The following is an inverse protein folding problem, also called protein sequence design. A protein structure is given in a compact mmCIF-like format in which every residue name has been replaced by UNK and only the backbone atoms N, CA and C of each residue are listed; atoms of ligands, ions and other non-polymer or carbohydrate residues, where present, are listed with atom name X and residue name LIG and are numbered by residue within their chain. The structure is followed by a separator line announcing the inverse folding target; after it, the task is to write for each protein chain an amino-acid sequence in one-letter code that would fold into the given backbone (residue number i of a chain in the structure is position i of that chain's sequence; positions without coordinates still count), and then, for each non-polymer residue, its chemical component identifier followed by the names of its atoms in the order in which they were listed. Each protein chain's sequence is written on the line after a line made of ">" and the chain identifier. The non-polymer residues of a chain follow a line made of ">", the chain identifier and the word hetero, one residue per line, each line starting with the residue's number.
data_IF_111776158620
#
_entry.id   IF_111776158620
#
_cell.length_a   1.000
_cell.length_b   1.000
_cell.length_c   1.000
_cell.angle_alpha   90.00
_cell.angle_beta   90.00
_cell.angle_gamma   90.00
#
_symmetry.space_group_name_H-M   'P 1'
#
loop_
_entity.id
_entity.type
_entity.pdbx_description
1 polymer ?
#
# COMPACT_ATOMS: atom_id res chain seq x y z
N UNK A 1 14.01 15.69 54.40
CA UNK A 1 13.34 16.31 53.56
C UNK A 1 13.55 16.06 51.88
N UNK A 2 13.30 15.42 51.25
CA UNK A 2 13.51 14.97 49.33
C UNK A 2 12.31 16.01 48.97
N UNK A 3 12.28 16.72 47.96
CA UNK A 3 11.67 17.66 46.88
C UNK A 3 12.48 18.01 45.78
N UNK A 4 12.06 17.29 44.68
CA UNK A 4 12.15 17.14 43.02
C UNK A 4 13.14 18.38 42.96
N UNK A 5 13.45 17.49 41.88
CA UNK A 5 14.13 17.58 40.39
C UNK A 5 13.65 16.51 39.26
N UNK A 6 12.39 16.60 38.53
CA UNK A 6 12.26 15.78 37.50
C UNK A 6 11.76 15.45 36.29
N UNK A 7 11.50 17.56 35.91
CA UNK A 7 10.03 17.50 35.12
C UNK A 7 10.82 18.86 33.86
N UNK A 8 12.24 18.92 33.99
CA UNK A 8 12.45 20.13 32.97
C UNK A 8 13.07 19.24 31.17
N UNK A 9 13.35 18.29 31.37
CA UNK A 9 14.03 17.37 30.26
C UNK A 9 12.91 16.22 29.65
N UNK A 10 12.05 16.27 30.10
CA UNK A 10 11.07 15.81 29.53
C UNK A 10 9.87 16.67 28.30
N UNK A 11 10.13 17.81 28.74
CA UNK A 11 9.14 18.75 28.10
C UNK A 11 9.98 19.16 26.97
N UNK A 12 11.16 18.98 27.32
CA UNK A 12 12.52 19.77 25.87
C UNK A 12 12.53 18.53 24.80
N UNK A 13 12.79 17.06 24.81
CA UNK A 13 12.67 16.50 24.30
C UNK A 13 10.80 16.16 23.24
N UNK A 14 9.82 16.18 23.77
CA UNK A 14 8.77 16.84 23.46
C UNK A 14 8.74 18.12 22.21
N UNK A 15 9.28 18.92 23.16
CA UNK A 15 8.90 20.03 21.92
C UNK A 15 10.04 19.30 20.86
N UNK A 16 10.85 19.06 20.85
CA UNK A 16 11.78 18.93 19.76
C UNK A 16 11.30 17.62 18.64
N UNK A 17 10.66 17.02 19.53
CA UNK A 17 9.82 15.70 18.65
C UNK A 17 8.69 16.12 17.90
N UNK A 18 8.06 17.18 18.60
CA UNK A 18 6.91 17.81 17.83
C UNK A 18 7.30 18.62 16.55
N UNK A 19 8.51 19.47 17.40
CA UNK A 19 9.21 20.35 15.91
C UNK A 19 9.25 19.39 14.46
N UNK A 20 10.06 18.25 14.60
CA UNK A 20 10.64 17.21 13.63
C UNK A 20 9.13 16.48 12.98
N UNK A 21 8.46 16.37 13.85
CA UNK A 21 7.41 15.75 12.93
C UNK A 21 6.30 16.42 12.18
N UNK A 22 6.17 18.08 12.67
CA UNK A 22 6.13 18.83 11.58
C UNK A 22 6.27 19.24 10.80
N UNK A 23 8.06 19.48 10.92
CA UNK A 23 9.08 19.44 9.80
C UNK A 23 8.78 18.23 8.50
N UNK A 24 9.05 17.48 9.37
CA UNK A 24 8.93 15.99 8.19
C UNK A 24 7.69 16.18 7.03
N UNK A 25 6.80 16.28 8.29
CA UNK A 25 5.07 16.65 7.19
C UNK A 25 5.58 17.67 6.30
N UNK A 26 6.07 18.50 6.63
CA UNK A 26 5.80 19.83 5.73
C UNK A 26 7.34 19.72 4.58
N UNK A 27 8.00 18.67 5.09
CA UNK A 27 9.32 18.50 3.95
C UNK A 27 8.66 17.65 2.85
N UNK A 28 8.07 16.66 3.42
CA UNK A 28 7.42 15.24 2.75
C UNK A 28 6.33 16.21 1.75
N UNK A 29 5.12 17.21 2.05
CA UNK A 29 4.19 17.70 1.72
C UNK A 29 4.78 18.73 0.65
N UNK A 30 6.31 19.50 1.34
CA UNK A 30 6.39 20.40 0.51
C UNK A 30 7.06 19.90 -0.88
N UNK A 31 8.19 19.00 -1.17
CA UNK A 31 8.31 17.69 -2.15
C UNK A 31 7.39 17.22 -3.02
N UNK A 32 6.09 17.17 -2.11
CA UNK A 32 5.07 17.04 -3.43
C UNK A 32 4.14 18.20 -3.70
N UNK A 33 4.46 19.39 -3.41
CA UNK A 33 3.97 20.39 -3.79
C UNK A 33 3.87 21.26 -5.01
N UNK A 34 3.18 20.12 -6.59
CA UNK A 34 2.86 20.67 -7.34
C UNK A 34 1.71 20.30 -7.16
N UNK A 35 0.84 21.86 -6.52
CA UNK A 35 -0.79 21.82 -6.99
C UNK A 35 -1.49 20.96 -6.56
N UNK A 36 -2.04 20.77 -5.26
CA UNK A 36 -3.03 19.53 -4.79
C UNK A 36 -4.58 20.13 -5.60
N UNK A 37 -4.54 20.85 -6.49
CA UNK A 37 -6.07 20.47 -7.69
C UNK A 37 -5.57 19.73 -8.95
N UNK A 38 -4.62 19.43 -8.86
CA UNK A 38 -3.96 18.53 -10.50
C UNK A 38 -3.51 17.47 -10.67
N UNK A 39 -3.10 16.49 -9.52
CA UNK A 39 -2.13 15.52 -9.76
C UNK A 39 -2.55 15.24 -8.10
N UNK A 40 -3.38 13.51 -7.80
CA UNK A 40 -2.34 12.20 -8.72
C UNK A 40 -3.80 11.36 -8.35
N UNK A 41 -4.43 11.21 -8.67
CA UNK A 41 -6.06 10.40 -9.46
C UNK A 41 -5.42 10.08 -10.65
N UNK A 42 -4.49 9.18 -10.89
CA UNK A 42 -4.49 8.34 -12.34
C UNK A 42 -6.10 7.76 -12.70
N UNK A 43 -6.97 8.71 -13.60
CA UNK A 43 -7.44 8.16 -13.81
C UNK A 43 -7.47 7.01 -14.74
N UNK A 44 -7.89 5.85 -14.88
CA UNK A 44 -7.23 4.80 -16.01
C UNK A 44 -8.39 5.36 -17.15
N UNK A 45 -7.78 6.34 -17.61
CA UNK A 45 -8.24 7.00 -19.19
C UNK A 45 -8.10 5.29 -20.08
N UNK A 46 -9.36 4.85 -20.46
CA UNK A 46 -9.23 3.64 -21.48
C UNK A 46 -8.91 4.30 -22.73
N UNK A 47 -7.60 3.26 -22.79
CA UNK A 47 -6.42 3.03 -23.86
C UNK A 47 -6.92 1.97 -24.49
N UNK A 48 -7.53 1.76 -25.70
CA UNK A 48 -7.41 1.25 -26.86
C UNK A 48 -6.11 1.71 -27.57
N UNK A 49 -5.53 1.17 -27.42
CA UNK A 49 -3.66 0.15 -27.89
C UNK A 49 -2.76 2.04 -27.41
N UNK A 50 -1.86 1.81 -27.06
CA UNK A 50 -0.58 2.49 -26.60
C UNK A 50 -0.09 2.87 -27.97
N UNK A 51 -0.01 4.21 -28.66
CA UNK A 51 0.51 4.51 -30.09
C UNK A 51 2.04 4.53 -30.11
N UNK A 52 2.47 4.54 -31.25
CA UNK A 52 4.23 4.38 -31.45
C UNK A 52 5.06 5.46 -30.39
N UNK A 53 4.32 6.43 -30.03
CA UNK A 53 5.31 7.22 -29.70
C UNK A 53 5.66 7.56 -28.31
N UNK A 54 5.22 6.34 -27.64
CA UNK A 54 5.78 5.96 -26.30
C UNK A 54 7.11 5.13 -26.03
N UNK A 55 7.59 4.18 -27.20
CA UNK A 55 8.49 3.29 -27.32
C UNK A 55 9.30 4.41 -27.72
N UNK A 56 9.54 5.53 -28.60
CA UNK A 56 10.38 6.57 -28.57
C UNK A 56 11.29 7.31 -27.64
N UNK A 57 10.35 6.86 -27.14
CA UNK A 57 10.60 7.92 -25.81
C UNK A 57 11.59 7.12 -24.49
N UNK A 58 10.85 5.96 -24.17
CA UNK A 58 11.53 4.73 -23.66
C UNK A 58 13.18 4.41 -24.32
N UNK A 59 13.54 4.62 -25.41
CA UNK A 59 14.14 4.00 -26.50
C UNK A 59 15.39 5.40 -26.62
N UNK A 60 15.06 6.55 -26.03
CA UNK A 60 16.08 8.01 -26.03
C UNK A 60 16.48 8.21 -24.40
N UNK A 61 16.04 7.32 -23.33
CA UNK A 61 16.65 6.87 -22.26
C UNK A 61 17.58 6.04 -21.98
N UNK A 62 17.23 4.92 -23.18
CA UNK A 62 18.11 4.11 -22.77
C UNK A 62 19.67 4.60 -23.58
N UNK A 63 19.58 5.81 -24.14
CA UNK A 63 20.53 6.13 -25.33
C UNK A 63 21.50 7.31 -23.88
N UNK A 64 20.51 7.60 -23.30
CA UNK A 64 21.36 8.84 -22.30
C UNK A 64 21.98 7.80 -21.40
N UNK A 65 23.49 7.62 -21.44
CA UNK A 65 24.66 6.62 -20.83
C UNK A 65 24.40 7.04 -19.56
N UNK A 66 23.59 6.35 -18.50
CA UNK A 66 23.84 6.73 -17.15
C UNK A 66 24.82 5.37 -16.54
N UNK A 67 25.89 5.68 -16.51
CA UNK A 67 26.96 4.57 -16.04
C UNK A 67 26.35 3.81 -14.48
N UNK A 68 26.09 2.58 -14.79
CA UNK A 68 25.64 2.15 -13.14
C UNK A 68 26.86 1.87 -12.39
N UNK A 69 27.64 2.17 -11.70
CA UNK A 69 28.55 1.88 -10.49
C UNK A 69 28.30 0.54 -10.11
N UNK A 70 29.04 -0.66 -9.95
CA UNK A 70 28.83 -2.07 -9.41
C UNK A 70 28.57 -2.02 -8.08
N UNK A 71 27.75 -2.87 -7.42
CA UNK A 71 27.68 -2.84 -5.88
C UNK A 71 28.96 -3.47 -5.85
N UNK A 72 29.43 -3.91 -4.86
CA UNK A 72 30.42 -4.74 -4.25
C UNK A 72 29.96 -5.53 -3.60
N UNK A 73 30.38 -6.69 -3.96
CA UNK A 73 30.05 -8.55 -3.17
C UNK A 73 30.18 -8.58 -2.25
N UNK A 74 29.39 -9.03 -1.60
CA UNK A 74 29.34 -9.47 0.57
C UNK A 74 30.76 -9.81 0.64
N UNK A 75 31.18 -9.65 1.82
CA UNK A 75 32.39 -10.32 2.43
C UNK A 75 31.71 -12.21 2.44
N UNK A 76 32.38 -13.26 2.27
CA UNK A 76 32.18 -14.48 2.81
C UNK A 76 32.53 -14.66 4.42
N UNK A 77 33.24 -13.86 4.96
CA UNK A 77 33.51 -14.27 6.35
C UNK A 77 32.96 -13.78 7.83
N UNK A 78 31.70 -13.34 7.67
CA UNK A 78 30.55 -13.27 8.62
C UNK A 78 29.32 -14.03 8.64
N UNK A 79 29.80 -14.98 9.42
CA UNK A 79 28.18 -16.07 10.18
C UNK A 79 27.35 -15.60 11.15
N UNK A 80 26.00 -15.36 10.72
CA UNK A 80 25.15 -14.90 11.44
C UNK A 80 25.06 -15.87 12.82
N UNK A 81 25.72 -15.70 13.74
CA UNK A 81 25.04 -16.88 14.69
C UNK A 81 23.50 -17.25 14.70
N UNK A 82 23.15 -18.59 14.54
CA UNK A 82 22.03 -19.27 14.60
C UNK A 82 21.57 -18.76 15.96
N UNK A 83 20.46 -18.50 16.17
CA UNK A 83 19.05 -17.83 17.16
C UNK A 83 18.00 -18.51 16.30
N UNK A 84 17.72 -19.21 16.15
CA UNK A 84 16.49 -19.54 15.17
C UNK A 84 15.07 -19.49 16.46
N UNK A 85 14.48 -18.13 16.15
CA UNK A 85 13.52 -17.69 16.51
C UNK A 85 12.31 -18.07 15.46
N UNK A 86 11.00 -18.83 16.18
CA UNK A 86 9.90 -18.93 14.82
C UNK A 86 9.54 -17.26 14.41
N UNK A 87 10.26 -16.22 14.75
CA UNK A 87 9.57 -15.26 14.40
C UNK A 87 10.19 -14.44 12.73
N UNK A 88 11.52 -15.24 12.04
CA UNK A 88 11.69 -14.54 11.04
C UNK A 88 11.05 -15.18 9.91
N UNK A 89 10.19 -13.93 9.30
CA UNK A 89 9.82 -13.80 7.80
C UNK A 89 10.83 -13.49 7.02
N UNK A 90 11.77 -15.06 6.51
CA UNK A 90 12.56 -14.79 5.34
C UNK A 90 11.92 -14.20 3.76
N UNK A 91 12.97 -12.93 3.81
CA UNK A 91 12.60 -12.35 2.13
C UNK A 91 12.46 -13.72 0.89
N UNK A 92 11.69 -13.57 0.09
CA UNK A 92 11.73 -14.04 -0.95
C UNK A 92 12.73 -13.29 -1.94
N UNK A 93 13.55 -13.55 -3.12
CA UNK A 93 14.37 -12.84 -4.02
C UNK A 93 13.22 -12.65 -4.88
N UNK A 94 12.45 -11.49 -4.92
CA UNK A 94 11.57 -10.68 -6.01
C UNK A 94 12.60 -9.81 -6.89
N UNK A 95 12.15 -9.65 -8.13
CA UNK A 95 12.70 -8.36 -8.63
C UNK A 95 12.33 -6.98 -8.30
N UNK A 96 13.05 -6.05 -7.57
CA UNK A 96 12.31 -4.68 -7.45
C UNK A 96 11.49 -4.35 -8.30
N UNK A 97 10.54 -3.40 -7.43
CA UNK A 97 8.98 -3.05 -8.10
C UNK A 97 8.42 -3.90 -8.86
N UNK A 98 8.19 -5.33 -8.48
CA UNK A 98 7.50 -6.45 -8.98
C UNK A 98 6.74 -6.88 -7.85
N UNK A 99 5.20 -6.93 -8.21
CA UNK A 99 4.53 -7.78 -7.56
C UNK A 99 3.47 -8.31 -7.95
N UNK A 100 3.17 -9.77 -7.70
CA UNK A 100 2.18 -10.79 -8.34
C UNK A 100 0.88 -10.86 -6.98
N UNK A 101 -0.15 -11.40 -7.79
CA UNK A 101 -1.56 -11.94 -6.73
C UNK A 101 -0.86 -13.03 -5.92
N UNK A 102 -1.17 -13.29 -5.01
CA UNK A 102 -0.75 -14.02 -3.96
C UNK A 102 0.68 -13.92 -3.07
N UNK A 103 1.55 -12.83 -3.46
CA UNK A 103 2.48 -11.97 -2.79
C UNK A 103 2.00 -11.79 -1.10
N UNK A 104 2.77 -12.62 -0.54
CA UNK A 104 2.91 -11.95 0.86
C UNK A 104 3.71 -11.21 1.41
N UNK A 105 3.73 -10.23 1.86
CA UNK A 105 4.60 -8.70 1.96
C UNK A 105 4.76 -8.20 3.21
N UNK A 106 5.80 -7.84 3.87
CA UNK A 106 5.66 -6.56 4.96
C UNK A 106 6.19 -5.39 4.83
N UNK A 107 5.44 -4.83 5.72
CA UNK A 107 5.82 -2.85 5.98
C UNK A 107 6.37 -2.56 7.17
N UNK A 108 7.57 -2.35 7.57
CA UNK A 108 7.97 -1.81 8.45
C UNK A 108 7.27 -1.02 9.00
N UNK A 109 7.24 -0.63 10.56
CA UNK A 109 6.47 0.16 10.97
C UNK A 109 7.19 1.16 11.29
N UNK A 110 8.49 1.53 11.22
CA UNK A 110 9.71 2.09 12.16
C UNK A 110 9.78 1.94 13.56
N UNK A 111 9.08 1.36 14.00
CA UNK A 111 9.37 1.41 15.73
C UNK A 111 10.11 0.02 15.93
N UNK A 112 10.17 -1.04 14.79
CA UNK A 112 10.42 -2.24 15.20
C UNK A 112 9.95 -3.54 15.09
N UNK A 113 8.11 -3.13 14.33
CA UNK A 113 7.55 -4.04 14.42
C UNK A 113 7.32 -3.80 12.57
N UNK A 114 6.71 -4.73 12.29
CA UNK A 114 6.18 -5.15 10.59
C UNK A 114 4.40 -5.60 10.84
N UNK A 115 4.05 -4.89 9.59
CA UNK A 115 2.79 -5.18 9.47
C UNK A 115 2.89 -6.25 8.26
N UNK A 116 1.69 -7.15 8.12
CA UNK A 116 1.44 -8.19 6.85
C UNK A 116 0.85 -7.48 5.63
N UNK A 117 0.99 -7.30 4.71
CA UNK A 117 0.48 -7.14 3.45
C UNK A 117 0.19 -8.31 2.43
N UNK A 118 -0.91 -8.63 1.95
CA UNK A 118 -0.84 -9.21 0.99
C UNK A 118 -1.75 -8.94 -0.58
N UNK A 119 -0.94 -9.29 -1.40
CA UNK A 119 -1.65 -8.96 -3.28
C UNK A 119 -2.33 -9.46 -3.22
N UNK A 120 -3.38 -8.92 -3.54
CA UNK A 120 -5.05 -9.90 -4.03
C UNK A 120 -5.24 -10.05 -5.40
N UNK A 121 -4.87 -8.92 -6.34
CA UNK A 121 -4.86 -9.09 -7.80
C UNK A 121 -3.76 -7.93 -8.38
N UNK A 122 -3.66 -8.34 -9.37
CA UNK A 122 -3.17 -7.36 -10.67
C UNK A 122 -3.97 -7.03 -11.49
N UNK A 123 -4.24 -5.59 -11.49
CA UNK A 123 -4.84 -4.38 -12.81
C UNK A 123 -4.12 -3.80 -13.16
N UNK A 124 -3.99 -3.88 -14.51
CA UNK A 124 -3.16 -3.42 -15.83
C UNK A 124 -1.83 -3.56 -14.81
N UNK A 125 -1.15 -2.36 -14.90
CA UNK A 125 0.34 -1.98 -14.08
C UNK A 125 0.42 -1.68 -12.20
N UNK A 126 -1.17 -1.50 -12.20
CA UNK A 126 -1.38 -1.68 -10.37
C UNK A 126 -1.54 -3.10 -10.19
N UNK A 127 -1.19 -3.06 -8.73
CA UNK A 127 -1.89 -4.27 -7.71
C UNK A 127 -2.77 -3.76 -6.22
N UNK A 128 -3.50 -4.41 -6.39
CA UNK A 128 -4.68 -4.23 -5.27
C UNK A 128 -4.32 -4.63 -4.27
N UNK A 129 -4.06 -4.45 -3.08
CA UNK A 129 -3.20 -4.59 -1.61
C UNK A 129 -4.08 -4.68 -0.79
N UNK A 130 -4.09 -5.58 0.10
CA UNK A 130 -4.91 -5.51 1.48
C UNK A 130 -3.59 -5.78 2.76
N UNK A 131 -3.83 -4.69 3.76
CA UNK A 131 -3.25 -4.91 4.77
C UNK A 131 -3.29 -5.33 6.20
N UNK A 132 -3.17 -6.12 6.71
CA UNK A 132 -3.37 -6.40 7.85
C UNK A 132 -2.82 -6.54 9.39
N UNK A 133 -3.46 -5.94 10.51
CA UNK A 133 -2.99 -5.57 11.63
C UNK A 133 -3.55 -7.28 12.26
N UNK A 134 -2.14 -7.38 13.04
CA UNK A 134 -2.15 -9.03 13.92
C UNK A 134 -3.57 -8.21 15.06
N UNK A 135 -4.33 -9.15 15.29
CA UNK A 135 -5.15 -9.01 16.66
C UNK A 135 -4.37 -8.78 18.01
N UNK A 136 -5.18 -8.59 19.04
CA UNK A 136 -4.05 -8.05 19.99
C UNK A 136 -4.42 -9.14 21.02
N UNK A 137 -5.01 -10.41 20.85
CA UNK A 137 -5.37 -11.48 21.51
C UNK A 137 -4.94 -12.61 20.79
N UNK A 138 -3.85 -12.66 19.42
CA UNK A 138 -2.82 -13.30 18.79
C UNK A 138 -1.39 -13.15 19.58
N UNK A 139 -0.73 -14.33 20.31
CA UNK A 139 0.15 -14.04 20.95
C UNK A 139 1.71 -13.65 19.78
N UNK A 140 2.81 -13.14 19.92
CA UNK A 140 3.88 -13.61 19.11
C UNK A 140 4.67 -14.99 19.60
N UNK A 141 5.16 -15.54 18.34
CA UNK A 141 4.49 -15.20 17.10
C UNK A 141 3.22 -15.61 16.67
N UNK A 142 2.75 -14.93 16.02
CA UNK A 142 1.61 -14.79 14.95
C UNK A 142 1.64 -15.68 13.70
N UNK A 143 0.98 -16.45 13.59
CA UNK A 143 0.94 -17.61 12.14
C UNK A 143 0.15 -16.42 11.04
N UNK A 144 1.54 -16.37 9.99
CA UNK A 144 0.68 -15.49 8.92
C UNK A 144 -0.80 -15.39 8.51
N UNK A 145 -1.05 -16.82 8.16
CA UNK A 145 -2.46 -17.37 7.54
C UNK A 145 -3.32 -16.69 8.65
N UNK A 146 -2.89 -17.39 9.91
CA UNK A 146 -3.85 -16.55 11.30
C UNK A 146 -4.37 -15.16 10.66
N UNK A 147 -3.22 -14.07 11.06
CA UNK A 147 -3.73 -12.52 10.25
C UNK A 147 -3.80 -11.98 8.83
N UNK A 148 -4.05 -13.24 8.01
CA UNK A 148 -4.76 -12.83 6.69
C UNK A 148 -6.09 -12.79 6.83
N UNK A 149 -6.11 -14.15 7.66
CA UNK A 149 -7.71 -14.76 7.72
C UNK A 149 -8.42 -13.26 8.30
N UNK A 150 -7.96 -12.42 9.16
CA UNK A 150 -8.45 -11.16 10.01
C UNK A 150 -9.14 -10.39 9.08
N UNK A 151 -9.92 -9.45 9.52
CA UNK A 151 -10.40 -8.58 8.27
C UNK A 151 -8.94 -7.22 8.03
N UNK A 152 -8.84 -6.64 6.89
CA UNK A 152 -7.78 -5.98 6.74
C UNK A 152 -8.54 -4.56 7.76
N UNK A 153 -7.22 -3.87 7.47
CA UNK A 153 -7.45 -2.50 7.86
C UNK A 153 -7.42 -1.18 6.75
N UNK A 154 -6.52 -1.47 5.84
CA UNK A 154 -6.65 -1.07 5.23
C UNK A 154 -6.41 -1.65 3.43
N UNK A 155 -6.87 -1.13 2.44
CA UNK A 155 -6.73 -1.71 1.05
C UNK A 155 -6.93 -1.05 0.08
N UNK A 156 -6.35 -0.93 -1.25
CA UNK A 156 -6.44 -0.30 -2.23
C UNK A 156 -6.14 -0.82 -3.77
N UNK A 157 -6.15 0.19 -4.58
CA UNK A 157 -4.87 0.19 -5.78
C UNK A 157 -4.04 0.42 -5.66
N UNK A 158 -2.97 0.33 -6.04
CA UNK A 158 -1.35 0.68 -6.07
C UNK A 158 -0.46 0.09 -7.28
N UNK A 159 0.44 1.53 -6.92
CA UNK A 159 1.64 1.13 -8.38
C UNK A 159 2.55 0.18 -7.23
N UNK A 160 3.27 -0.78 -7.92
CA UNK A 160 4.17 -1.79 -7.37
C UNK A 160 5.74 -1.38 -6.91
N UNK A 161 5.39 0.43 -6.87
CA UNK A 161 6.72 1.39 -6.34
C UNK A 161 7.72 1.01 -5.21
N UNK A 162 7.13 0.23 -4.12
CA UNK A 162 7.77 0.52 -2.70
C UNK A 162 7.99 -1.28 -2.64
N UNK A 163 7.49 -2.52 -3.87
CA UNK A 163 8.04 -3.56 -3.54
C UNK A 163 9.39 -3.56 -4.04
N UNK A 164 10.41 -3.35 -3.20
CA UNK A 164 11.70 -3.38 -3.49
C UNK A 164 12.44 -4.13 -2.19
N UNK A 165 13.66 -4.46 -1.95
CA UNK A 165 14.36 -5.57 -0.27
C UNK A 165 14.54 -3.69 0.36
N UNK A 166 13.78 -4.05 2.03
CA UNK A 166 13.91 -2.80 3.09
C UNK A 166 12.43 -2.07 2.87
N UNK A 167 11.83 -1.79 1.94
CA UNK A 167 10.37 -1.28 1.69
C UNK A 167 9.26 -1.90 2.10
N UNK A 168 8.73 -2.68 0.81
CA UNK A 168 7.61 -3.69 1.11
C UNK A 168 8.29 -4.94 0.50
N UNK A 169 8.57 -5.75 2.03
CA UNK A 169 10.00 -7.19 1.58
C UNK A 169 8.69 -8.05 1.31
N UNK A 170 8.73 -8.78 0.15
CA UNK A 170 7.52 -10.00 -0.14
C UNK A 170 8.82 -11.02 1.01
N UNK A 171 7.87 -12.15 1.78
CA UNK A 171 8.34 -13.13 2.44
C UNK A 171 7.63 -14.52 2.61
N UNK A 172 6.60 -14.37 1.53
CA UNK A 172 6.00 -15.37 1.30
C UNK A 172 5.22 -15.30 0.21
N UNK A 173 4.01 -16.74 -0.05
CA UNK A 173 3.03 -16.42 -0.96
C UNK A 173 1.68 -17.03 0.12
N UNK A 174 0.74 -16.71 -0.25
CA UNK A 174 -0.71 -16.94 0.17
C UNK A 174 -1.79 -16.96 -1.24
N UNK A 175 -2.54 -18.32 -0.98
CA UNK A 175 -3.91 -17.87 -1.79
C UNK A 175 -4.71 -16.77 -1.59
N UNK A 176 -4.75 -15.73 -2.53
CA UNK A 176 -5.77 -14.62 -2.06
C UNK A 176 -7.28 -15.05 -1.93
N UNK A 177 -7.88 -14.29 -0.89
CA UNK A 177 -9.38 -14.62 -0.85
C UNK A 177 -9.91 -13.66 -2.03
N UNK A 178 -10.09 -13.59 -2.50
CA UNK A 178 -10.70 -12.72 -3.80
C UNK A 178 -12.12 -12.39 -3.57
N UNK A 179 -12.71 -13.27 -3.50
CA UNK A 179 -13.66 -13.15 -3.16
C UNK A 179 -14.98 -12.25 -1.53
N UNK A 180 -13.92 -12.33 -1.07
CA UNK A 180 -14.15 -11.63 0.16
C UNK A 180 -13.77 -10.76 0.06
N UNK A 181 -12.42 -9.98 -0.84
CA UNK A 181 -11.17 -8.81 -0.90
C UNK A 181 -11.76 -8.06 -1.60
N UNK A 182 -12.04 -8.34 -2.89
CA UNK A 182 -12.21 -7.67 -4.18
C UNK A 182 -13.37 -6.89 -4.42
N UNK A 183 -13.09 -5.41 -4.11
CA UNK A 183 -14.41 -4.61 -4.21
C UNK A 183 -15.02 -4.53 -5.65
N UNK A 184 -16.31 -4.09 -5.98
CA UNK A 184 -17.05 -3.81 -7.08
C UNK A 184 -16.63 -1.96 -7.12
N UNK A 185 -16.15 -1.39 -8.07
CA UNK A 185 -15.82 -0.05 -8.73
C UNK A 185 -17.27 0.49 -8.88
N UNK A 186 -17.27 2.04 -8.57
CA UNK A 186 -18.42 2.64 -9.68
C UNK A 186 -17.47 3.91 -10.60
N UNK A 187 -17.53 4.43 -11.85
CA UNK A 187 -16.92 5.11 -12.54
C UNK A 187 -18.37 5.82 -13.06
N UNK A 188 -17.70 7.30 -14.02
CA UNK A 188 -18.54 8.17 -14.67
C UNK A 188 -19.30 9.30 -13.54
N UNK A 189 -20.14 10.03 -14.61
CA UNK A 189 -20.68 11.23 -13.78
C UNK A 189 -22.14 11.00 -13.76
N UNK A 190 -23.05 12.25 -12.64
CA UNK A 190 -23.82 12.58 -12.89
C UNK A 190 -25.21 12.49 -14.51
N UNK A 191 -24.18 13.31 -15.18
CA UNK A 191 -24.61 13.77 -16.59
C UNK A 191 -24.02 12.57 -17.44
N UNK A 192 -23.24 11.61 -17.04
CA UNK A 192 -23.46 10.52 -18.22
C UNK A 192 -23.67 9.26 -17.55
N UNK A 193 -24.02 9.57 -16.24
CA UNK A 193 -24.99 8.23 -16.23
C UNK A 193 -23.66 7.26 -15.30
N UNK A 194 -23.84 7.04 -13.60
CA UNK A 194 -22.83 5.86 -13.34
C UNK A 194 -23.08 4.55 -13.38
N UNK A 195 -21.79 3.76 -13.63
CA UNK A 195 -21.60 2.30 -13.89
C UNK A 195 -21.10 2.07 -13.04
N UNK A 196 -21.54 0.97 -12.85
CA UNK A 196 -20.91 -0.08 -11.68
C UNK A 196 -20.01 -1.31 -12.78
N UNK A 197 -18.96 -1.39 -11.96
CA UNK A 197 -18.12 -2.23 -12.81
C UNK A 197 -17.60 -3.90 -11.61
N UNK A 198 -17.31 -4.87 -12.40
CA UNK A 198 -16.61 -5.85 -11.41
C UNK A 198 -14.76 -5.61 -11.12
N UNK A 199 -14.25 -6.21 -10.46
CA UNK A 199 -13.02 -5.52 -9.92
C UNK A 199 -11.97 -5.55 -11.33
N UNK A 200 -11.97 -6.47 -12.18
CA UNK A 200 -11.23 -6.60 -13.27
C UNK A 200 -11.97 -5.53 -14.57
N UNK A 201 -12.94 -4.94 -14.34
CA UNK A 201 -13.72 -3.76 -15.14
C UNK A 201 -14.20 -4.65 -16.80
N UNK A 202 -13.88 -6.14 -16.72
CA UNK A 202 -14.59 -6.80 -17.58
C UNK A 202 -16.39 -7.35 -17.82
N UNK A 203 -17.04 -7.13 -16.64
CA UNK A 203 -18.40 -7.40 -16.28
C UNK A 203 -18.85 -5.34 -15.94
N UNK A 204 -19.69 -4.87 -17.17
CA UNK A 204 -20.21 -3.23 -16.43
C UNK A 204 -21.56 -3.37 -16.86
N UNK A 205 -22.16 -2.70 -16.14
CA UNK A 205 -23.66 -1.98 -16.43
C UNK A 205 -23.92 -0.22 -15.58
N UNK A 206 -24.89 -0.24 -16.04
CA UNK A 206 -25.53 0.80 -15.75
C UNK A 206 -25.97 0.70 -13.80
N UNK A 207 -25.53 1.91 -13.25
CA UNK A 207 -25.60 2.09 -11.32
C UNK A 207 -27.24 2.29 -11.23
N UNK A 208 -27.97 1.34 -10.08
CA UNK A 208 -29.27 2.35 -9.68
C UNK A 208 -28.29 3.17 -8.69
N UNK A 209 -29.40 3.75 -7.99
CA UNK A 209 -29.25 5.02 -7.49
C UNK A 209 -28.16 5.12 -6.17
N UNK A 210 -28.90 3.69 -5.63
CA UNK A 210 -28.27 3.17 -4.45
C UNK A 210 -26.25 3.10 -4.45
N UNK A 211 -26.65 2.07 -5.49
CA UNK A 211 -25.06 1.97 -5.93
C UNK A 211 -24.03 3.08 -6.14
N UNK A 212 -24.53 3.99 -6.78
CA UNK A 212 -24.10 5.15 -7.86
C UNK A 212 -23.53 6.25 -6.21
N UNK A 213 -24.19 6.09 -5.08
CA UNK A 213 -23.85 6.61 -3.75
C UNK A 213 -23.23 5.60 -2.87
N UNK A 214 -22.87 4.32 -2.89
CA UNK A 214 -22.61 3.84 -1.98
C UNK A 214 -21.15 2.74 -2.52
N UNK A 215 -21.04 2.52 -3.79
CA UNK A 215 -20.08 2.06 -4.42
C UNK A 215 -18.86 2.70 -4.62
N UNK A 216 -17.84 2.34 -4.17
CA UNK A 216 -16.63 2.85 -3.90
C UNK A 216 -16.17 3.25 -5.75
N UNK A 217 -15.64 4.57 -5.50
CA UNK A 217 -14.62 5.00 -7.49
C UNK A 217 -13.63 3.98 -7.29
N UNK A 218 -13.30 3.73 -8.66
CA UNK A 218 -11.84 3.32 -8.40
C UNK A 218 -10.75 4.42 -8.58
N UNK A 219 -10.20 4.24 -7.96
CA UNK A 219 -9.06 5.09 -7.89
C UNK A 219 -7.42 4.32 -7.41
N UNK A 220 -6.48 4.38 -8.55
CA UNK A 220 -5.35 4.17 -7.89
C UNK A 220 -4.38 5.14 -7.32
N UNK A 221 -3.85 4.95 -6.11
CA UNK A 221 -3.20 5.79 -5.50
C UNK A 221 -1.66 5.15 -5.66
N UNK A 222 -0.93 6.62 -5.17
CA UNK A 222 0.56 6.29 -4.74
C UNK A 222 0.38 5.16 -3.64
N UNK A 223 1.62 4.39 -4.11
CA UNK A 223 1.91 3.40 -2.34
C UNK A 223 2.83 3.94 -1.49
N UNK A 224 2.97 5.28 -1.48
CA UNK A 224 3.39 5.98 -0.24
C UNK A 224 2.23 6.37 0.41
N UNK A 225 0.98 6.53 -0.15
CA UNK A 225 -0.35 7.19 0.65
C UNK A 225 -0.80 5.86 1.33
N UNK A 226 -0.40 4.08 1.09
CA UNK A 226 -0.65 3.17 1.51
C UNK A 226 0.50 3.08 2.73
N UNK A 227 1.07 3.55 2.92
CA UNK A 227 2.44 3.55 4.05
C UNK A 227 2.12 4.25 5.05
N UNK A 228 1.63 5.58 4.52
CA UNK A 228 0.97 6.37 5.76
C UNK A 228 -0.54 6.02 6.26
N UNK A 229 -1.34 5.56 5.76
CA UNK A 229 -2.63 5.50 6.15
C UNK A 229 -2.62 3.69 6.94
N UNK A 230 -2.06 3.37 6.55
CA UNK A 230 -0.96 2.30 7.42
C UNK A 230 -0.70 2.43 9.00
N UNK A 231 0.77 3.69 9.11
CA UNK A 231 1.04 3.95 10.15
C UNK A 231 0.35 4.83 10.90
N UNK A 232 -0.97 5.75 10.01
CA UNK A 232 -1.79 5.87 10.91
C UNK A 232 -3.10 4.95 11.75
N UNK A 233 -3.35 4.12 10.95
CA UNK A 233 -3.87 2.70 11.74
C UNK A 233 -2.69 2.25 12.64
N UNK A 234 -1.84 1.95 12.71
CA UNK A 234 -0.63 1.79 14.05
C UNK A 234 -0.59 2.91 14.90
N UNK A 235 -1.03 3.87 14.57
CA UNK A 235 -0.99 5.28 15.81
C UNK A 235 0.18 5.67 15.95
N UNK A 236 1.13 5.49 14.90
CA UNK A 236 2.75 6.29 14.44
C UNK A 236 2.02 7.76 14.17
N UNK A 237 1.62 7.85 12.92
CA UNK A 237 1.03 9.51 12.47
C UNK A 237 -0.29 9.99 13.28
N UNK A 238 -0.64 10.61 12.27
CA UNK A 238 -2.75 10.85 12.69
C UNK A 238 -3.23 10.46 11.31
N UNK A 239 -4.30 10.17 11.49
CA UNK A 239 -5.27 9.61 9.99
C UNK A 239 -5.87 10.63 9.91
N UNK A 240 -5.35 11.23 7.95
CA UNK A 240 -5.56 12.40 7.44
C UNK A 240 -7.03 11.74 6.81
N UNK A 241 -7.86 12.93 6.26
CA UNK A 241 -9.61 12.39 5.75
C UNK A 241 -9.01 12.09 4.49
N UNK A 242 -8.02 12.52 3.54
CA UNK A 242 -7.41 11.99 2.05
C UNK A 242 -6.98 10.23 2.20
N UNK A 243 -6.92 9.76 3.32
CA UNK A 243 -7.19 7.93 3.34
C UNK A 243 -8.32 7.51 3.58
N UNK A 244 -9.30 8.19 3.64
CA UNK A 244 -10.64 7.74 4.35
C UNK A 244 -10.95 6.15 3.12
N UNK A 245 -10.67 6.80 1.90
CA UNK A 245 -10.88 5.92 0.62
C UNK A 245 -10.09 4.12 0.66
N UNK A 246 -8.88 4.68 1.40
CA UNK A 246 -7.78 3.11 1.45
C UNK A 246 -8.33 2.92 3.14
N UNK A 247 -9.60 3.13 4.02
CA UNK A 247 -9.62 2.92 5.44
C UNK A 247 -10.59 1.15 4.18
N UNK A 248 -10.48 0.00 4.81
CA UNK A 248 -11.45 -1.00 4.78
C UNK A 248 -12.32 -1.18 5.14
N UNK A 249 -13.21 -1.09 4.33
CA UNK A 249 -14.75 -1.10 5.39
C UNK A 249 -15.27 -1.96 4.26
N UNK A 250 -16.42 -2.71 4.84
CA UNK A 250 -16.91 -3.73 3.74
C UNK A 250 -18.18 -3.21 3.21
N UNK A 251 -17.38 -2.91 1.54
CA UNK A 251 -17.82 -2.80 0.41
C UNK A 251 -18.55 -3.53 -0.36
N UNK A 252 -18.92 -3.04 -1.39
CA UNK A 252 -19.91 -4.01 -2.31
C UNK A 252 -19.13 -4.87 -2.97
N UNK A 253 -18.97 -6.16 -3.22
CA UNK A 253 -17.58 -6.95 -3.14
C UNK A 253 -18.58 -7.53 -5.05
N UNK A 254 -17.23 -7.53 -5.72
CA UNK A 254 -17.58 -8.10 -6.74
C UNK A 254 -18.19 -8.90 -7.07
N UNK A 255 -17.97 -9.91 -6.04
CA UNK A 255 -18.93 -11.10 -6.43
C UNK A 255 -20.84 -11.26 -6.33
N UNK A 256 -20.70 -10.15 -4.99
CA UNK A 256 -21.90 -9.66 -4.36
C UNK A 256 -23.32 -8.70 -5.63
N UNK A 257 -22.42 -8.20 -6.52
CA UNK A 257 -22.61 -7.26 -7.60
C UNK A 257 -22.98 -7.98 -8.94
N UNK A 258 -21.99 -8.89 -8.98
CA UNK A 258 -21.63 -9.49 -10.35
C UNK A 258 -21.45 -11.11 -10.10
N UNK A 259 -22.44 -12.21 -9.37
CA UNK A 259 -22.42 -13.55 -9.19
C UNK A 259 -21.67 -14.23 -10.56
N UNK A 260 -21.19 -14.98 -10.46
CA UNK A 260 -20.88 -16.03 -11.42
C UNK A 260 -22.00 -17.19 -11.79
N UNK A 261 -22.12 -17.12 -12.98
CA UNK A 261 -23.09 -17.94 -13.52
C UNK A 261 -22.80 -19.39 -13.41
#
# INVERSE_FOLDING_TARGET
>A
MFGRRKNAERSAQQFHQADSREQLFAELSAETRADPEALFTIEVVDHAQPGPALDERAQRLYRTGVTRTPLAAPDPAVLPASAATADAFHPLSRPPFSAAAGDVFVIPDGTGGAVLGHVIAEVFDAVYVAVFRRPEDVPPPADPLVVLATQPVVAGLTLPARFQPGMWEVVGTATPDTRRLLPAYSWGTAADGVQVTDFSGSRSRPASVVEAETVPRQAVVSPFFVDIAFRAVAGVVDWHPDFEHLRYRASSRSVDVFPEV
#
